data_IF_970087258518
#
_entry.id   IF_970087258518
#
_cell.length_a   1.000
_cell.length_b   1.000
_cell.length_c   1.000
_cell.angle_alpha   90.00
_cell.angle_beta   90.00
_cell.angle_gamma   90.00
#
_symmetry.space_group_name_H-M   'P 1'
#
loop_
_entity.id
_entity.type
_entity.pdbx_description
1 polymer ?
#
# COMPACT_ATOMS: atom_id res chain seq x y z
N UNK A 1 1.98 -14.69 -30.68
CA UNK A 1 2.34 -14.20 -29.42
C UNK A 1 3.23 -14.59 -28.52
N UNK A 2 4.11 -13.60 -27.99
CA UNK A 2 5.23 -14.07 -26.72
C UNK A 2 4.47 -14.85 -25.33
N UNK A 3 5.25 -15.92 -24.63
CA UNK A 3 3.92 -16.27 -23.76
C UNK A 3 4.74 -15.23 -22.26
N UNK A 4 3.53 -15.25 -21.86
CA UNK A 4 3.49 -14.46 -20.73
C UNK A 4 4.47 -14.99 -19.94
N UNK A 5 4.90 -13.91 -19.15
CA UNK A 5 6.09 -14.66 -17.84
C UNK A 5 5.27 -15.03 -17.01
N UNK A 6 5.26 -16.18 -16.20
CA UNK A 6 4.93 -16.75 -15.31
C UNK A 6 4.58 -15.79 -13.85
N UNK A 7 3.81 -16.32 -13.26
CA UNK A 7 3.60 -15.14 -11.83
C UNK A 7 4.38 -15.52 -11.10
N UNK A 8 4.75 -14.71 -9.80
CA UNK A 8 5.95 -15.10 -9.18
C UNK A 8 5.32 -15.44 -7.54
N UNK A 9 3.97 -14.61 -7.63
CA UNK A 9 3.40 -14.36 -6.29
C UNK A 9 2.63 -16.02 -5.65
N UNK A 10 2.60 -15.74 -4.19
CA UNK A 10 3.51 -14.75 -3.39
C UNK A 10 4.87 -14.50 -3.19
N UNK A 11 4.94 -13.01 -2.84
CA UNK A 11 6.63 -12.87 -3.26
C UNK A 11 7.12 -12.93 -1.61
N UNK A 12 7.98 -13.03 -1.11
CA UNK A 12 8.84 -14.04 -1.80
C UNK A 12 8.52 -15.44 -1.39
N UNK A 13 7.85 -16.24 -2.42
CA UNK A 13 7.46 -17.83 -2.17
C UNK A 13 7.78 -18.65 -0.81
N UNK A 14 9.86 -18.74 -1.26
CA UNK A 14 10.39 -19.26 0.32
C UNK A 14 9.85 -19.11 1.41
N UNK A 15 9.64 -17.75 1.52
CA UNK A 15 8.91 -16.96 2.93
C UNK A 15 7.68 -17.36 3.29
N UNK A 16 7.01 -17.36 2.46
CA UNK A 16 5.94 -17.99 2.89
C UNK A 16 5.22 -19.00 3.10
N UNK A 17 6.22 -20.04 2.66
CA UNK A 17 5.78 -21.36 2.44
C UNK A 17 6.76 -22.01 3.98
N UNK A 18 7.65 -21.46 3.79
CA UNK A 18 8.77 -21.77 5.38
C UNK A 18 7.92 -21.36 6.64
N UNK A 19 7.20 -20.18 6.43
CA UNK A 19 6.60 -19.81 7.50
C UNK A 19 5.75 -20.63 7.80
N UNK A 20 4.82 -21.11 7.05
CA UNK A 20 3.72 -22.09 7.02
C UNK A 20 3.74 -22.91 7.36
N UNK A 21 4.68 -23.32 7.06
CA UNK A 21 5.66 -24.94 7.40
C UNK A 21 6.13 -24.77 8.90
N UNK A 22 6.53 -23.84 9.13
CA UNK A 22 7.51 -23.91 10.50
C UNK A 22 6.38 -23.75 11.58
N UNK A 23 5.86 -22.84 11.32
CA UNK A 23 4.98 -22.85 12.34
C UNK A 23 3.34 -24.10 12.72
N UNK A 24 3.19 -24.72 11.77
CA UNK A 24 2.02 -25.23 11.72
C UNK A 24 2.75 -26.75 12.31
N UNK A 25 4.16 -27.08 11.52
CA UNK A 25 4.83 -27.98 12.22
C UNK A 25 4.81 -28.45 13.82
N UNK A 26 5.50 -26.76 14.14
CA UNK A 26 5.71 -26.78 15.67
C UNK A 26 4.50 -26.33 16.49
N UNK A 27 3.08 -26.63 15.96
CA UNK A 27 2.15 -26.96 16.84
C UNK A 27 2.25 -27.88 17.65
N UNK A 28 2.74 -29.17 17.27
CA UNK A 28 2.69 -30.47 17.85
C UNK A 28 3.72 -29.92 19.35
N UNK A 29 4.49 -29.58 18.91
CA UNK A 29 6.07 -29.44 20.13
C UNK A 29 5.27 -28.59 20.85
N UNK A 30 4.59 -27.10 20.44
CA UNK A 30 4.18 -26.29 21.18
C UNK A 30 2.60 -26.53 22.42
N UNK A 31 2.07 -27.40 22.00
CA UNK A 31 1.20 -28.18 22.36
C UNK A 31 1.44 -28.94 23.48
N UNK A 32 2.85 -29.84 23.03
CA UNK A 32 3.55 -30.85 24.62
C UNK A 32 4.19 -30.14 25.37
N UNK A 33 4.43 -28.45 24.98
CA UNK A 33 5.25 -27.81 26.38
C UNK A 33 4.22 -27.04 26.67
N UNK A 34 2.95 -26.92 26.29
CA UNK A 34 2.25 -26.04 26.87
C UNK A 34 0.94 -26.54 28.05
N UNK A 35 0.85 -28.16 27.10
CA UNK A 35 -0.62 -28.29 27.83
C UNK A 35 -0.29 -28.45 29.18
N UNK A 36 -1.12 -28.38 29.94
CA UNK A 36 -1.71 -28.49 31.66
C UNK A 36 -1.20 -29.45 31.98
N UNK A 37 -0.04 -30.14 33.20
CA UNK A 37 -0.06 -31.40 33.34
C UNK A 37 -1.12 -32.30 33.95
N UNK A 38 -2.03 -31.55 34.38
CA UNK A 38 -3.84 -32.25 34.51
C UNK A 38 -4.39 -31.11 34.75
N UNK A 39 -6.20 -31.50 34.20
CA UNK A 39 -7.10 -30.11 33.97
C UNK A 39 -7.11 -29.04 34.39
N UNK A 40 -6.69 -29.75 36.15
CA UNK A 40 -6.86 -28.58 37.35
C UNK A 40 -5.21 -27.71 37.66
N UNK A 41 -4.18 -27.94 36.61
CA UNK A 41 -3.26 -27.30 36.70
C UNK A 41 -2.97 -25.88 35.91
N UNK A 42 -2.18 -25.28 36.35
CA UNK A 42 -2.32 -24.11 35.37
C UNK A 42 -1.03 -24.09 34.43
N UNK A 43 -1.63 -23.43 32.94
CA UNK A 43 -0.77 -23.96 32.01
C UNK A 43 0.36 -23.77 31.98
N UNK A 44 1.34 -24.16 31.67
CA UNK A 44 2.97 -24.42 31.80
C UNK A 44 3.47 -22.91 31.17
N UNK A 45 4.59 -22.02 31.95
CA UNK A 45 4.92 -20.71 32.23
C UNK A 45 4.95 -20.05 31.33
N UNK A 46 5.31 -20.48 29.92
CA UNK A 46 5.83 -20.03 28.95
C UNK A 46 4.66 -19.77 27.74
N UNK A 47 3.35 -20.27 28.02
CA UNK A 47 2.30 -20.10 27.14
C UNK A 47 1.95 -18.57 27.18
N UNK A 48 2.35 -17.88 26.01
CA UNK A 48 0.97 -16.28 25.50
C UNK A 48 -0.22 -16.52 26.23
N UNK A 49 -0.60 -14.86 26.98
CA UNK A 49 -1.58 -14.74 27.48
C UNK A 49 -2.71 -15.35 26.56
N UNK A 50 -2.24 -14.75 25.46
CA UNK A 50 -3.49 -14.99 24.45
C UNK A 50 -3.81 -16.51 24.08
N UNK A 51 -3.02 -17.31 24.30
CA UNK A 51 -3.36 -18.84 24.07
C UNK A 51 -3.44 -19.49 25.61
N UNK A 52 -3.00 -19.07 26.38
CA UNK A 52 -3.36 -19.39 27.87
C UNK A 52 -4.72 -19.70 28.39
N UNK A 53 -5.99 -19.04 28.07
CA UNK A 53 -7.22 -19.39 27.47
C UNK A 53 -7.94 -20.40 27.08
N UNK A 54 -7.27 -20.45 25.76
CA UNK A 54 -7.72 -21.94 25.56
C UNK A 54 -6.80 -23.20 25.75
N UNK A 55 -6.06 -23.37 26.72
CA UNK A 55 -5.24 -24.80 26.76
C UNK A 55 -6.03 -25.72 27.17
N UNK A 56 -6.94 -25.41 28.43
CA UNK A 56 -7.91 -25.93 29.28
C UNK A 56 -9.18 -26.56 28.10
N UNK A 57 -9.26 -26.27 27.52
CA UNK A 57 -10.55 -26.65 26.18
C UNK A 57 -9.86 -27.27 25.01
N UNK A 58 -7.93 -27.07 24.97
CA UNK A 58 -7.39 -27.81 23.97
C UNK A 58 -7.65 -29.43 24.76
N UNK A 59 -7.08 -29.41 26.31
CA UNK A 59 -7.02 -30.29 27.23
C UNK A 59 -7.84 -31.37 27.07
N UNK A 60 -8.98 -30.67 27.31
CA UNK A 60 -10.15 -31.44 27.37
C UNK A 60 -10.48 -32.58 25.86
N UNK A 61 -10.15 -31.54 25.48
CA UNK A 61 -10.52 -32.20 23.77
C UNK A 61 -9.67 -33.28 23.90
N UNK A 62 -8.53 -33.08 23.96
CA UNK A 62 -7.59 -34.10 23.65
C UNK A 62 -8.04 -35.69 25.09
N UNK A 63 -8.21 -35.07 26.04
CA UNK A 63 -8.75 -36.14 27.08
C UNK A 63 -10.26 -36.84 26.07
N UNK A 64 -11.07 -36.13 26.45
CA UNK A 64 -12.24 -37.35 25.35
C UNK A 64 -12.01 -37.78 23.97
N UNK A 65 -10.98 -36.98 23.21
CA UNK A 65 -10.59 -37.97 21.90
C UNK A 65 -10.05 -39.36 22.33
N UNK A 66 -9.15 -38.95 23.04
CA UNK A 66 -7.94 -39.86 23.43
C UNK A 66 -6.39 -39.54 22.65
N UNK A 67 -5.81 -39.98 23.77
CA UNK A 67 -4.00 -38.55 23.01
C UNK A 67 -3.80 -38.98 21.28
N UNK A 68 -3.83 -40.14 21.21
CA UNK A 68 -3.51 -40.96 19.81
C UNK A 68 -4.09 -40.25 18.48
N UNK A 69 -5.39 -40.26 19.03
CA UNK A 69 -6.26 -39.95 17.95
C UNK A 69 -6.21 -38.67 17.85
N UNK A 70 -6.09 -37.35 18.93
CA UNK A 70 -5.94 -35.82 19.06
C UNK A 70 -4.98 -35.80 18.31
N UNK A 71 -3.61 -35.87 17.87
CA UNK A 71 -2.19 -35.87 17.59
C UNK A 71 -2.26 -36.30 16.02
N UNK A 72 -3.42 -37.32 15.49
CA UNK A 72 -3.30 -37.88 14.59
C UNK A 72 -4.60 -36.85 13.94
N UNK A 73 -5.32 -36.07 14.16
CA UNK A 73 -6.24 -35.26 14.04
C UNK A 73 -5.34 -33.89 13.45
N UNK A 74 -4.56 -33.50 14.82
CA UNK A 74 -3.95 -32.60 14.45
C UNK A 74 -2.91 -32.46 13.44
N UNK A 75 -1.77 -33.94 13.04
CA UNK A 75 -1.72 -33.97 12.02
C UNK A 75 -2.16 -34.03 10.73
N UNK A 76 -3.58 -34.19 10.59
CA UNK A 76 -4.52 -34.06 9.68
C UNK A 76 -4.95 -33.21 9.17
N UNK A 77 -4.88 -31.43 10.35
CA UNK A 77 -4.74 -30.42 9.84
C UNK A 77 -3.92 -29.29 9.40
N UNK A 78 -2.46 -29.80 10.53
CA UNK A 78 -1.47 -29.30 9.37
C UNK A 78 -1.42 -29.63 8.27
N UNK A 79 -1.62 -30.86 7.76
CA UNK A 79 -1.57 -31.36 6.53
C UNK A 79 -2.21 -30.48 5.09
N UNK A 80 -3.60 -30.65 5.88
CA UNK A 80 -4.55 -29.96 5.30
C UNK A 80 -4.59 -28.48 5.21
N UNK A 81 -4.03 -27.68 6.22
CA UNK A 81 -4.05 -26.47 5.84
C UNK A 81 -2.49 -26.44 5.11
N UNK A 82 -1.56 -27.04 4.79
CA UNK A 82 -0.27 -26.31 4.53
C UNK A 82 -1.13 -27.26 2.70
N UNK A 83 -1.31 -28.22 2.35
CA UNK A 83 -1.74 -28.35 0.70
C UNK A 83 -2.95 -27.23 0.41
N UNK A 84 -3.54 -26.79 1.35
CA UNK A 84 -4.89 -25.99 0.84
C UNK A 84 -4.22 -24.35 0.43
N UNK A 85 -2.61 -24.18 1.50
CA UNK A 85 -1.61 -22.99 1.06
C UNK A 85 -1.23 -23.65 -0.68
N UNK A 86 -0.86 -24.53 -0.82
CA UNK A 86 0.23 -24.89 -2.22
C UNK A 86 -0.78 -24.81 -3.36
N UNK A 87 -1.94 -25.58 -2.77
CA UNK A 87 -2.73 -25.63 -3.58
C UNK A 87 -3.40 -24.19 -4.30
N UNK A 88 -3.47 -23.45 -3.19
CA UNK A 88 -4.02 -22.03 -3.62
C UNK A 88 -3.69 -21.13 -4.80
N UNK A 89 -1.98 -21.46 -4.04
CA UNK A 89 -0.85 -21.01 -4.64
C UNK A 89 -1.00 -21.58 -6.34
N UNK A 90 -1.02 -22.31 -6.25
CA UNK A 90 -0.86 -23.11 -7.75
C UNK A 90 -2.12 -22.60 -8.53
N UNK A 91 -3.51 -22.73 -8.41
CA UNK A 91 -4.42 -22.74 -9.23
C UNK A 91 -4.26 -20.74 -9.29
N UNK A 92 -3.79 -19.83 -8.48
CA UNK A 92 -3.65 -18.39 -8.57
C UNK A 92 -2.29 -18.33 -9.78
N UNK A 93 -1.52 -19.05 -9.64
CA UNK A 93 -0.23 -18.97 -10.81
C UNK A 93 -1.01 -19.64 -12.25
N UNK A 94 -2.21 -20.55 -12.28
CA UNK A 94 -2.07 -20.97 -13.60
C UNK A 94 -3.56 -20.77 -14.12
N UNK A 95 -3.81 -19.42 -13.33
CA UNK A 95 -5.30 -18.89 -13.60
C UNK A 95 -4.72 -18.06 -14.78
N UNK A 96 -6.51 -18.07 -15.51
CA UNK A 96 -5.90 -17.52 -17.10
C UNK A 96 -5.89 -16.06 -17.36
N UNK A 97 -6.87 -15.38 -16.11
CA UNK A 97 -7.24 -13.98 -15.74
C UNK A 97 -6.01 -12.94 -16.10
N UNK A 98 -6.19 -12.18 -16.60
CA UNK A 98 -5.05 -11.08 -16.84
C UNK A 98 -5.75 -9.29 -16.77
N UNK A 99 -4.98 -8.65 -16.17
CA UNK A 99 -5.32 -7.47 -16.80
C UNK A 99 -5.70 -6.66 -18.44
N UNK A 100 -6.71 -6.19 -18.71
CA UNK A 100 -6.78 -6.34 -19.84
C UNK A 100 -7.23 -4.81 -20.37
N UNK A 101 -7.17 -3.49 -19.63
CA UNK A 101 -7.34 -2.68 -19.85
C UNK A 101 -6.12 -2.07 -20.24
N UNK A 102 -6.14 -0.95 -21.59
CA UNK A 102 -5.74 -0.33 -22.03
C UNK A 102 -4.59 0.75 -21.25
N UNK A 103 -3.65 0.95 -21.21
CA UNK A 103 -2.55 1.99 -20.70
C UNK A 103 -2.83 3.22 -21.88
N UNK A 104 -3.62 4.52 -20.97
CA UNK A 104 -3.72 5.63 -21.42
C UNK A 104 -2.20 6.21 -22.06
N UNK A 105 -2.46 7.22 -23.10
CA UNK A 105 -1.09 7.67 -23.46
C UNK A 105 -0.45 8.26 -22.61
N UNK A 106 0.98 8.09 -22.96
CA UNK A 106 1.77 9.23 -21.99
C UNK A 106 2.11 10.34 -22.87
N UNK A 107 1.76 11.39 -22.26
CA UNK A 107 1.91 12.69 -22.69
C UNK A 107 2.98 13.86 -22.67
N UNK A 108 4.27 12.83 -21.38
CA UNK A 108 5.53 13.51 -21.26
C UNK A 108 6.06 12.21 -20.60
N UNK A 109 7.52 12.35 -20.38
CA UNK A 109 8.47 11.22 -19.98
C UNK A 109 9.84 12.06 -19.25
N UNK A 110 10.44 11.17 -18.35
CA UNK A 110 11.77 12.08 -17.80
C UNK A 110 12.02 10.42 -17.67
N UNK A 111 13.25 10.04 -18.03
CA UNK A 111 13.96 8.83 -17.65
C UNK A 111 12.69 7.83 -17.50
N UNK A 112 12.68 7.25 -16.87
CA UNK A 112 11.48 6.05 -16.86
C UNK A 112 10.28 6.34 -16.44
N UNK A 113 10.12 7.61 -15.86
CA UNK A 113 8.98 7.96 -15.17
C UNK A 113 8.05 8.63 -16.79
N UNK A 114 7.00 8.23 -16.28
CA UNK A 114 6.11 8.49 -17.75
C UNK A 114 4.79 9.76 -17.09
N UNK A 115 4.29 10.40 -17.95
CA UNK A 115 3.11 11.22 -17.32
C UNK A 115 1.74 10.74 -18.25
N UNK A 116 0.99 9.78 -17.74
CA UNK A 116 -0.30 8.82 -18.47
C UNK A 116 -1.81 10.10 -18.19
N UNK A 117 -2.19 10.55 -19.44
CA UNK A 117 -3.53 10.86 -19.94
C UNK A 117 -4.58 10.96 -19.97
N UNK A 118 -5.22 9.99 -18.52
CA UNK A 118 -6.14 10.00 -18.44
C UNK A 118 -7.73 10.81 -18.80
N UNK A 119 -7.64 11.71 -19.39
CA UNK A 119 -8.64 12.42 -20.21
C UNK A 119 -8.76 12.06 -21.57
N UNK A 120 -7.65 10.71 -22.53
CA UNK A 120 -8.11 9.96 -23.31
C UNK A 120 -9.23 9.06 -23.15
N UNK A 121 -9.48 8.75 -21.88
CA UNK A 121 -10.29 7.58 -21.98
C UNK A 121 -12.17 7.55 -21.73
N UNK A 122 -12.53 9.52 -21.79
CA UNK A 122 -13.38 9.52 -21.37
C UNK A 122 -13.77 10.99 -21.83
N UNK A 123 -14.55 11.25 -22.84
CA UNK A 123 -15.49 12.99 -23.42
C UNK A 123 -15.40 13.87 -22.36
N UNK A 124 -15.76 13.64 -21.59
CA UNK A 124 -16.15 14.70 -20.28
C UNK A 124 -14.72 15.13 -19.77
N UNK A 125 -13.95 14.38 -19.57
CA UNK A 125 -12.49 14.62 -19.13
C UNK A 125 -11.41 15.84 -20.28
N UNK A 126 -12.04 15.58 -21.70
CA UNK A 126 -11.90 16.74 -23.03
C UNK A 126 -12.33 17.98 -22.90
N UNK A 127 -13.31 18.21 -21.92
CA UNK A 127 -14.27 19.50 -22.47
C UNK A 127 -12.76 20.76 -21.67
N UNK A 128 -13.63 22.37 -22.03
CA UNK A 128 -12.81 22.98 -22.01
C UNK A 128 -13.15 23.79 -20.52
N UNK A 129 -12.25 23.79 -19.95
CA UNK A 129 -11.87 24.08 -18.68
C UNK A 129 -12.55 23.27 -17.34
N UNK A 130 -11.88 21.68 -18.06
CA UNK A 130 -11.74 20.46 -17.23
C UNK A 130 -10.96 20.74 -16.16
N UNK A 131 -10.99 20.43 -14.95
CA UNK A 131 -10.22 20.41 -13.89
C UNK A 131 -8.92 19.21 -13.92
N UNK A 132 -7.16 19.84 -14.78
CA UNK A 132 -6.35 18.94 -14.39
C UNK A 132 -6.29 18.41 -12.91
N UNK A 133 -5.76 16.96 -12.32
CA UNK A 133 -5.31 16.45 -11.47
C UNK A 133 -4.36 15.67 -11.78
N UNK A 134 -3.00 16.00 -10.66
CA UNK A 134 -1.52 15.51 -11.23
C UNK A 134 -1.71 13.98 -9.94
N UNK A 135 -1.41 13.00 -10.31
CA UNK A 135 -2.02 11.95 -9.68
C UNK A 135 -0.57 11.27 -9.15
N UNK A 136 -0.15 11.32 -8.21
CA UNK A 136 1.22 10.77 -7.37
C UNK A 136 0.84 9.13 -6.58
N UNK A 137 0.99 8.64 -7.31
CA UNK A 137 0.93 6.94 -6.82
C UNK A 137 2.06 6.59 -6.17
N UNK A 138 1.91 5.42 -4.85
CA UNK A 138 3.28 4.64 -4.69
C UNK A 138 4.74 4.94 -5.30
N UNK A 139 5.99 4.84 -4.74
CA UNK A 139 7.19 4.09 -5.28
C UNK A 139 7.12 2.92 -5.68
N UNK A 140 6.48 2.23 -4.30
CA UNK A 140 7.16 0.89 -4.23
C UNK A 140 6.07 0.13 -5.02
N UNK A 141 4.75 0.31 -4.63
CA UNK A 141 3.95 -0.48 -5.67
C UNK A 141 3.76 0.34 -7.39
N UNK A 142 3.39 -0.54 -8.24
CA UNK A 142 2.89 0.47 -9.23
C UNK A 142 1.59 0.77 -9.24
N UNK A 143 1.35 1.71 -10.76
CA UNK A 143 0.00 2.66 -10.04
C UNK A 143 -1.11 1.72 -11.04
N UNK A 144 -1.19 0.69 -10.75
CA UNK A 144 -2.41 -0.18 -11.85
C UNK A 144 -3.27 -0.35 -10.39
N UNK A 145 -3.30 -0.66 -9.32
CA UNK A 145 -4.16 -0.73 -8.34
C UNK A 145 -5.18 0.78 -8.55
N UNK A 146 -4.95 1.57 -8.63
CA UNK A 146 -5.84 2.95 -8.98
C UNK A 146 -6.36 2.42 -10.46
N UNK A 147 -6.37 1.95 -10.97
CA UNK A 147 -6.84 1.23 -12.56
C UNK A 147 -7.05 -0.10 -12.94
N UNK A 148 -7.72 -0.82 -11.87
CA UNK A 148 -7.12 -2.30 -11.78
C UNK A 148 -8.09 -3.06 -13.09
N UNK A 149 -9.44 -2.66 -13.02
CA UNK A 149 -10.25 -3.17 -13.59
C UNK A 149 -11.32 -1.64 -14.52
N UNK A 150 -11.98 -2.14 -15.67
CA UNK A 150 -13.61 -1.19 -16.32
C UNK A 150 -13.95 -0.69 -15.00
N UNK A 151 -14.39 -1.38 -13.71
CA UNK A 151 -15.48 -1.10 -13.10
C UNK A 151 -14.37 -0.65 -11.73
N UNK A 152 -13.60 -0.93 -11.49
CA UNK A 152 -12.45 -0.82 -10.26
C UNK A 152 -11.52 0.09 -10.58
N UNK A 153 -12.23 1.57 -11.28
CA UNK A 153 -10.65 2.78 -11.86
C UNK A 153 -11.20 3.69 -11.33
N UNK A 154 -10.58 4.48 -10.45
CA UNK A 154 -10.90 5.63 -9.87
C UNK A 154 -10.32 6.82 -10.52
N UNK A 155 -9.37 6.56 -11.72
CA UNK A 155 -8.86 7.40 -12.53
C UNK A 155 -9.92 7.15 -13.65
N UNK A 156 -10.58 6.34 -14.20
CA UNK A 156 -11.63 6.42 -15.20
C UNK A 156 -12.91 6.77 -14.61
N UNK A 157 -13.14 6.61 -13.18
CA UNK A 157 -14.46 7.21 -12.86
C UNK A 157 -14.22 8.49 -12.76
N UNK A 158 -12.88 9.27 -12.14
CA UNK A 158 -12.77 10.68 -12.25
C UNK A 158 -12.87 11.59 -13.67
N UNK A 159 -12.32 10.74 -14.62
CA UNK A 159 -12.71 11.32 -15.92
C UNK A 159 -14.09 11.13 -16.25
N UNK A 160 -14.98 9.97 -16.09
CA UNK A 160 -16.09 10.31 -16.35
C UNK A 160 -16.80 11.25 -15.73
N UNK A 161 -16.61 11.98 -14.79
CA UNK A 161 -17.03 12.70 -13.61
C UNK A 161 -16.40 13.95 -14.73
N UNK A 162 -15.73 14.39 -15.63
CA UNK A 162 -15.30 15.74 -15.91
C UNK A 162 -14.03 15.96 -15.00
N UNK A 163 -13.39 15.11 -14.40
CA UNK A 163 -11.75 15.61 -14.30
C UNK A 163 -10.50 15.25 -15.25
N UNK A 164 -9.42 15.81 -15.20
CA UNK A 164 -8.56 15.17 -16.39
C UNK A 164 -7.62 15.12 -15.54
N UNK A 165 -7.37 13.31 -15.06
CA UNK A 165 -6.26 12.38 -14.32
C UNK A 165 -5.05 12.82 -15.17
N UNK A 166 -4.19 12.98 -14.59
CA UNK A 166 -2.55 12.92 -15.39
C UNK A 166 -1.97 11.77 -14.55
N UNK A 167 -1.68 10.38 -14.71
CA UNK A 167 -0.93 9.88 -13.11
C UNK A 167 0.07 9.52 -13.74
N UNK A 168 1.16 9.63 -12.70
CA UNK A 168 2.64 9.65 -12.88
C UNK A 168 3.08 7.93 -12.87
N UNK A 169 3.78 7.66 -13.98
CA UNK A 169 4.10 5.82 -14.12
C UNK A 169 5.68 6.38 -13.83
N UNK A 170 6.16 5.73 -12.57
CA UNK A 170 7.40 5.89 -11.82
C UNK A 170 8.65 4.93 -12.75
N UNK A 171 7.59 3.87 -13.42
CA UNK A 171 8.45 3.03 -14.04
C UNK A 171 9.54 2.23 -12.95
N UNK A 172 10.55 1.75 -13.32
CA UNK A 172 11.53 0.55 -12.58
C UNK A 172 12.83 1.52 -12.71
N UNK A 173 13.34 2.00 -11.54
CA UNK A 173 14.70 2.60 -11.45
C UNK A 173 15.94 2.21 -12.14
N UNK A 174 16.03 2.71 -12.96
CA UNK A 174 17.09 2.47 -13.99
C UNK A 174 18.67 3.07 -12.95
N UNK A 175 19.76 2.84 -13.62
CA UNK A 175 21.08 2.92 -12.89
C UNK A 175 21.13 4.25 -12.51
N UNK A 176 20.68 5.31 -13.26
CA UNK A 176 20.44 6.95 -12.81
C UNK A 176 19.81 7.14 -11.59
N UNK A 177 18.56 6.75 -12.19
CA UNK A 177 17.25 6.57 -11.09
C UNK A 177 17.63 6.36 -9.79
N UNK A 178 18.58 5.24 -9.84
CA UNK A 178 18.91 4.36 -8.03
C UNK A 178 19.66 5.24 -7.62
N UNK A 179 20.05 6.43 -8.19
CA UNK A 179 20.69 7.11 -6.83
C UNK A 179 20.09 8.28 -6.67
N UNK A 180 18.40 8.24 -6.92
CA UNK A 180 17.44 9.09 -6.58
C UNK A 180 17.14 8.99 -4.73
N UNK A 181 16.90 10.26 -4.53
CA UNK A 181 16.66 10.43 -3.38
C UNK A 181 15.44 10.85 -2.67
N UNK A 182 14.66 11.53 -2.09
CA UNK A 182 13.18 11.59 -2.22
C UNK A 182 13.19 13.14 -2.52
N UNK A 183 14.41 13.97 -2.47
CA UNK A 183 14.65 14.94 -3.24
C UNK A 183 14.15 15.28 -5.03
N UNK A 184 14.82 14.33 -5.65
CA UNK A 184 14.96 13.91 -6.97
C UNK A 184 13.97 13.46 -7.60
N UNK A 185 13.06 12.81 -7.02
CA UNK A 185 11.57 12.42 -6.88
C UNK A 185 10.86 13.41 -7.08
N UNK A 186 10.67 14.84 -5.85
CA UNK A 186 10.02 15.73 -6.23
C UNK A 186 10.54 16.44 -6.77
N UNK A 187 11.89 16.67 -7.35
CA UNK A 187 12.00 17.73 -8.11
C UNK A 187 11.07 17.07 -9.63
N UNK A 188 11.55 15.64 -9.89
CA UNK A 188 10.55 15.16 -11.14
C UNK A 188 9.31 15.61 -11.07
N UNK A 189 8.72 15.45 -9.78
CA UNK A 189 7.15 15.71 -9.32
C UNK A 189 6.60 17.37 -10.09
N UNK A 190 8.05 17.96 -10.18
CA UNK A 190 7.79 19.92 -10.43
C UNK A 190 7.78 19.95 -11.68
N UNK A 191 8.27 18.91 -12.15
CA UNK A 191 8.21 19.16 -13.60
C UNK A 191 7.39 18.86 -14.08
N UNK A 192 6.80 17.76 -13.87
CA UNK A 192 5.47 16.77 -14.38
C UNK A 192 4.28 18.08 -13.79
N UNK A 193 4.11 18.90 -12.40
CA UNK A 193 3.23 19.79 -11.93
C UNK A 193 3.78 20.68 -13.48
N UNK A 194 4.42 21.47 -13.56
CA UNK A 194 4.65 22.35 -14.69
C UNK A 194 4.31 22.28 -16.03
N UNK A 195 4.43 20.67 -16.31
CA UNK A 195 3.72 20.71 -17.61
C UNK A 195 2.42 20.16 -17.49
N UNK A 196 1.68 19.80 -16.67
CA UNK A 196 0.58 19.73 -16.47
C UNK A 196 0.03 20.96 -16.06
N UNK A 197 0.10 21.82 -15.76
CA UNK A 197 -0.17 23.48 -15.68
C UNK A 197 -0.21 24.03 -16.75
N UNK A 198 0.77 23.98 -17.38
CA UNK A 198 1.02 24.87 -19.09
C UNK A 198 -0.46 24.23 -19.57
N UNK A 199 -0.52 23.05 -20.05
CA UNK A 199 -1.18 22.19 -20.93
C UNK A 199 -2.90 22.33 -20.12
N UNK A 200 -2.96 22.50 -18.70
CA UNK A 200 -4.44 23.41 -18.23
C UNK A 200 -4.41 24.55 -18.15
N UNK A 201 -3.43 25.24 -18.69
CA UNK A 201 -3.61 26.46 -18.36
C UNK A 201 -4.18 27.27 -17.18
N UNK A 202 -4.11 26.07 -16.10
CA UNK A 202 -4.42 26.73 -14.70
C UNK A 202 -3.26 25.67 -14.04
N UNK A 203 -3.57 26.11 -12.58
CA UNK A 203 -2.83 25.19 -10.96
C UNK A 203 -3.64 24.05 -10.94
N UNK A 204 -3.13 22.95 -11.63
CA UNK A 204 -4.27 21.49 -11.04
C UNK A 204 -3.84 21.37 -9.65
N UNK A 205 -5.08 20.88 -9.51
CA UNK A 205 -4.85 19.65 -8.08
C UNK A 205 -3.79 18.59 -8.38
N UNK A 206 -3.35 17.99 -7.11
CA UNK A 206 -2.42 16.65 -7.25
C UNK A 206 -3.34 15.80 -6.08
N UNK A 207 -3.14 14.99 -6.45
CA UNK A 207 -3.89 13.60 -5.23
C UNK A 207 -2.54 12.35 -5.09
N UNK A 208 -2.12 12.59 -4.02
CA UNK A 208 -1.40 11.08 -3.49
C UNK A 208 -1.83 10.27 -2.60
N UNK A 209 -1.46 8.44 -2.90
CA UNK A 209 -2.46 7.68 -2.46
C UNK A 209 -0.14 6.69 -2.11
N UNK A 210 -0.92 6.58 -0.44
CA UNK A 210 0.14 6.09 0.67
C UNK A 210 1.29 6.90 0.30
N UNK A 211 2.76 6.41 0.24
CA UNK A 211 4.01 7.27 -0.11
C UNK A 211 4.03 8.66 -0.91
N UNK A 212 2.85 8.44 -1.84
CA UNK A 212 2.49 9.25 -2.87
C UNK A 212 1.85 10.61 -2.20
N UNK A 213 1.47 10.43 -1.51
CA UNK A 213 0.61 11.94 -0.49
C UNK A 213 1.97 12.10 0.04
N UNK A 214 2.56 11.74 0.81
CA UNK A 214 3.98 12.00 1.58
C UNK A 214 4.24 12.79 0.64
N UNK A 215 4.93 12.74 -0.70
CA UNK A 215 5.54 13.00 -1.58
C UNK A 215 4.46 14.35 -2.23
N UNK A 216 3.60 14.27 -2.70
CA UNK A 216 2.59 15.24 -2.87
C UNK A 216 2.15 16.43 -1.80
N UNK A 217 2.62 16.58 -0.28
CA UNK A 217 2.92 16.97 0.81
C UNK A 217 4.02 18.15 0.40
N UNK A 218 5.31 17.03 -0.12
CA UNK A 218 6.47 17.79 -0.39
C UNK A 218 6.69 18.73 -1.38
N UNK A 219 5.88 18.53 -2.62
CA UNK A 219 5.46 19.06 -3.85
C UNK A 219 5.05 20.23 -3.37
N UNK A 220 3.53 20.32 -3.08
CA UNK A 220 2.94 21.23 -2.38
C UNK A 220 3.84 22.49 -1.71
N UNK A 221 4.38 22.12 -0.71
CA UNK A 221 5.01 22.66 0.32
C UNK A 221 6.03 23.65 -0.45
N UNK A 222 7.12 23.02 -1.86
CA UNK A 222 7.97 23.46 -2.31
C UNK A 222 7.19 24.57 -3.88
N UNK A 223 5.96 24.14 -4.26
CA UNK A 223 5.23 24.53 -5.53
C UNK A 223 3.84 25.40 -4.71
N UNK A 224 3.64 26.02 -3.59
CA UNK A 224 2.50 26.35 -3.25
C UNK A 224 1.34 27.21 -3.83
N UNK A 225 2.14 28.01 -4.61
CA UNK A 225 1.33 28.92 -5.82
C UNK A 225 1.14 28.11 -7.14
N UNK A 226 1.71 26.73 -6.69
CA UNK A 226 1.24 25.88 -8.80
C UNK A 226 0.02 24.44 -8.24
N UNK A 227 -0.40 24.60 -6.97
CA UNK A 227 -1.24 23.45 -6.33
C UNK A 227 -2.36 24.27 -6.22
N UNK A 228 -3.86 23.60 -6.94
CA UNK A 228 -5.02 24.39 -6.66
C UNK A 228 -5.44 23.60 -5.27
N UNK A 229 -5.42 22.34 -4.76
CA UNK A 229 -5.65 21.63 -3.78
C UNK A 229 -5.17 20.36 -3.81
N UNK A 230 -5.43 19.93 -2.82
CA UNK A 230 -4.37 18.45 -2.15
C UNK A 230 -5.26 17.56 -1.70
N UNK A 231 -4.92 16.36 -2.06
CA UNK A 231 -6.04 15.24 -1.80
C UNK A 231 -5.07 14.42 -1.41
N UNK A 232 -5.04 13.73 -0.17
CA UNK A 232 -4.28 12.55 0.40
C UNK A 232 -4.80 11.37 0.88
N UNK A 233 -4.50 10.20 0.36
CA UNK A 233 -5.04 8.96 0.48
C UNK A 233 -4.25 7.96 1.00
N UNK A 234 -4.51 7.81 2.24
CA UNK A 234 -4.05 7.08 3.18
C UNK A 234 -2.23 7.10 3.72
N UNK A 235 -2.03 8.61 3.42
CA UNK A 235 -0.71 9.44 3.20
C UNK A 235 0.08 8.92 4.87
N UNK A 236 1.03 8.36 4.62
CA UNK A 236 1.53 8.27 6.11
C UNK A 236 2.30 9.61 6.09
N UNK A 237 2.48 10.09 7.55
CA UNK A 237 3.15 11.12 8.07
C UNK A 237 4.02 11.40 9.17
N UNK A 238 3.08 10.86 10.08
CA UNK A 238 3.81 10.67 11.76
C UNK A 238 3.84 9.30 12.02
N UNK A 239 5.02 9.10 11.58
CA UNK A 239 6.01 7.94 11.58
C UNK A 239 5.95 6.53 13.05
N UNK A 240 6.00 7.81 14.01
CA UNK A 240 5.91 7.06 15.28
C UNK A 240 4.25 7.21 15.72
N UNK A 241 3.36 7.17 15.17
CA UNK A 241 2.67 6.94 15.68
C UNK A 241 1.51 5.73 16.20
N UNK A 242 2.32 4.77 15.24
CA UNK A 242 2.09 3.49 15.97
C UNK A 242 3.74 2.71 16.23
N UNK A 243 4.37 3.03 17.72
CA UNK A 243 5.47 2.12 17.88
C UNK A 243 5.25 1.17 18.09
N UNK A 244 4.78 0.03 17.95
CA UNK A 244 4.64 -0.95 18.37
C UNK A 244 4.78 -1.95 16.96
N UNK A 245 3.70 -1.64 15.79
CA UNK A 245 3.98 -2.06 14.42
C UNK A 245 4.44 -1.63 13.45
N UNK A 246 5.42 -0.60 14.25
CA UNK A 246 6.95 0.02 13.45
C UNK A 246 8.22 -0.79 14.29
N UNK A 247 7.89 -1.41 15.57
CA UNK A 247 9.34 -1.67 15.91
C UNK A 247 10.80 -2.17 15.25
N UNK A 248 10.02 -2.91 14.02
CA UNK A 248 10.91 -3.85 13.83
C UNK A 248 11.99 -2.99 12.77
N UNK A 249 11.33 -2.15 12.16
CA UNK A 249 11.30 -0.94 11.00
C UNK A 249 12.62 -0.42 11.48
N UNK A 250 12.01 0.20 12.38
CA UNK A 250 13.44 1.39 13.55
C UNK A 250 14.28 0.40 13.30
N UNK A 251 14.33 -1.03 14.30
CA UNK A 251 15.53 -1.40 14.73
C UNK A 251 16.16 -1.99 13.33
N UNK A 252 15.46 -2.49 12.51
CA UNK A 252 16.25 -3.23 11.21
C UNK A 252 16.75 -2.14 10.23
N UNK A 253 16.00 -0.86 10.22
CA UNK A 253 16.33 -0.15 9.18
C UNK A 253 17.70 0.54 8.63
N UNK A 254 18.39 1.07 10.07
CA UNK A 254 20.07 1.09 9.73
C UNK A 254 20.72 -0.34 8.80
N UNK A 255 20.13 -0.88 8.95
CA UNK A 255 21.02 -2.09 8.61
C UNK A 255 20.49 -2.34 7.30
N UNK A 256 19.20 -2.34 7.01
CA UNK A 256 18.44 -2.21 5.26
C UNK A 256 18.75 -0.89 4.78
N UNK A 257 19.02 0.13 4.74
CA UNK A 257 19.62 1.23 4.54
C UNK A 257 20.69 1.02 3.89
N UNK A 258 21.78 0.54 5.03
CA UNK A 258 22.95 0.21 4.66
C UNK A 258 23.27 -1.21 3.11
N UNK A 259 22.43 -2.19 3.56
CA UNK A 259 22.21 -2.80 2.24
C UNK A 259 21.83 -2.13 0.77
N UNK A 260 20.89 -1.50 0.87
CA UNK A 260 19.94 -0.69 -0.04
C UNK A 260 21.54 0.49 -0.90
N UNK A 261 22.56 0.76 -0.27
CA UNK A 261 23.22 1.61 -0.51
C UNK A 261 24.12 0.83 -1.07
N UNK A 262 24.43 -0.33 -0.80
CA UNK A 262 25.78 -1.05 -1.19
C UNK A 262 25.04 -2.09 -2.56
N UNK A 263 23.87 -2.41 -2.55
CA UNK A 263 23.46 -2.90 -4.01
C UNK A 263 22.97 -1.79 -4.72
N UNK A 264 22.48 -0.41 -4.50
CA UNK A 264 22.18 0.76 -4.90
C UNK A 264 20.68 0.39 -5.29
N UNK A 265 19.50 -0.33 -4.48
CA UNK A 265 18.31 -0.13 -4.39
C UNK A 265 18.19 -1.20 -3.13
N UNK A 266 16.32 -1.06 -2.63
CA UNK A 266 15.86 -1.77 -1.62
C UNK A 266 15.21 -2.76 -2.70
N UNK A 267 15.82 -4.28 -2.97
CA UNK A 267 15.16 -4.95 -3.88
C UNK A 267 13.46 -5.43 -3.33
N UNK A 268 12.59 -5.87 -4.47
CA UNK A 268 11.34 -5.99 -3.84
C UNK A 268 11.06 -6.89 -3.04
N UNK A 269 11.75 -8.62 -3.35
CA UNK A 269 11.47 -9.15 -2.01
C UNK A 269 11.59 -8.83 -0.84
N UNK A 270 12.75 -7.96 -0.39
CA UNK A 270 12.64 -6.90 1.04
C UNK A 270 11.59 -6.39 1.39
N UNK A 271 11.05 -5.75 0.47
CA UNK A 271 10.20 -4.68 0.71
C UNK A 271 8.88 -5.72 0.75
N UNK A 272 8.73 -6.63 0.19
CA UNK A 272 7.51 -7.80 0.11
C UNK A 272 7.35 -8.90 1.46
N UNK A 273 8.75 -8.70 1.86
CA UNK A 273 9.06 -9.28 3.58
C UNK A 273 8.78 -8.50 4.74
N UNK A 274 8.98 -6.94 4.49
CA UNK A 274 8.58 -5.81 5.22
C UNK A 274 7.17 -6.14 5.23
N UNK A 275 6.31 -5.76 4.20
CA UNK A 275 4.68 -6.21 4.15
C UNK A 275 4.14 -7.33 4.56
N UNK A 276 4.96 -8.92 4.84
CA UNK A 276 4.88 -10.04 5.39
C UNK A 276 4.72 -9.74 6.80
N UNK A 277 5.70 -9.28 7.27
CA UNK A 277 5.94 -9.16 8.72
C UNK A 277 4.72 -8.27 9.67
N UNK A 278 3.81 -7.79 9.09
CA UNK A 278 2.44 -6.81 9.28
C UNK A 278 0.76 -7.89 9.50
N UNK A 279 1.07 -9.20 9.29
CA UNK A 279 0.24 -10.16 9.31
C UNK A 279 1.23 -11.32 8.20
N UNK A 280 1.97 -11.84 8.99
CA UNK A 280 2.49 -13.71 8.26
C UNK A 280 1.60 -14.14 8.25
N UNK A 281 0.22 -14.47 8.05
CA UNK A 281 -0.50 -15.69 8.34
C UNK A 281 -1.79 -15.29 7.06
N UNK A 282 -1.16 -14.00 6.54
CA UNK A 282 -2.30 -13.69 5.59
C UNK A 282 -2.32 -14.33 4.13
N UNK A 283 -1.37 -14.55 3.85
CA UNK A 283 -1.06 -15.64 2.54
C UNK A 283 -1.84 -17.01 2.73
N UNK A 284 -1.52 -17.43 3.89
CA UNK A 284 -2.58 -18.87 3.85
C UNK A 284 -3.57 -18.74 4.37
N UNK A 285 -4.51 -17.70 4.96
CA UNK A 285 -5.46 -17.38 4.87
C UNK A 285 -6.31 -17.07 3.40
N UNK A 286 -5.70 -16.02 2.89
CA UNK A 286 -5.96 -15.84 1.35
C UNK A 286 -6.03 -16.55 0.48
N UNK A 287 -4.46 -17.65 0.20
CA UNK A 287 -4.87 -18.82 -0.91
C UNK A 287 -5.35 -19.88 -0.64
N UNK A 288 -6.32 -20.12 0.70
CA UNK A 288 -6.82 -21.19 1.20
C UNK A 288 -8.28 -20.63 0.87
N UNK A 289 -8.75 -19.04 1.30
CA UNK A 289 -9.92 -18.77 0.55
C UNK A 289 -10.34 -18.51 -0.84
N UNK A 290 -8.86 -18.58 -1.48
CA UNK A 290 -9.49 -18.32 -2.94
C UNK A 290 -9.33 -19.85 -3.74
N UNK A 291 -9.26 -20.73 -3.09
CA UNK A 291 -9.08 -22.41 -3.27
C UNK A 291 -10.35 -22.17 -3.49
N UNK A 292 -11.34 -22.07 -2.23
CA UNK A 292 -12.90 -22.22 -2.25
C UNK A 292 -13.48 -21.18 -2.97
N UNK A 293 -13.18 -20.28 -4.14
CA UNK A 293 -14.02 -19.62 -4.76
C UNK A 293 -14.34 -19.96 -5.89
N UNK A 294 -15.29 -19.87 -6.43
CA UNK A 294 -15.38 -20.02 -8.10
C UNK A 294 -14.62 -19.62 -9.08
N UNK A 295 -13.88 -19.88 -9.34
CA UNK A 295 -12.52 -19.81 -10.10
C UNK A 295 -12.95 -18.67 -11.36
N UNK A 296 -14.23 -19.22 -11.64
CA UNK A 296 -15.06 -18.10 -13.37
C UNK A 296 -15.83 -16.86 -12.28
N UNK A 297 -15.63 -16.90 -11.40
CA UNK A 297 -16.29 -16.09 -10.99
C UNK A 297 -15.43 -14.52 -10.67
N UNK A 298 -16.37 -13.32 -10.55
CA UNK A 298 -15.79 -12.02 -10.55
C UNK A 298 -14.60 -11.93 -9.41
N UNK A 299 -14.88 -12.65 -8.33
CA UNK A 299 -14.62 -12.48 -7.12
C UNK A 299 -12.94 -13.08 -6.57
N UNK A 300 -12.88 -14.38 -7.84
CA UNK A 300 -11.78 -15.10 -8.28
C UNK A 300 -10.78 -14.30 -9.30
N UNK A 301 -11.57 -13.43 -10.04
CA UNK A 301 -10.97 -12.89 -11.37
C UNK A 301 -10.01 -11.51 -10.35
N UNK A 302 -10.90 -10.53 -9.58
CA UNK A 302 -10.58 -9.78 -8.80
C UNK A 302 -9.18 -10.23 -7.63
N UNK A 303 -9.55 -11.30 -7.26
CA UNK A 303 -8.32 -11.58 -6.65
C UNK A 303 -7.04 -11.29 -7.29
N UNK A 304 -6.97 -12.16 -8.26
CA UNK A 304 -6.04 -13.07 -9.19
C UNK A 304 -5.72 -11.66 -9.62
N UNK A 305 -5.92 -10.65 -9.85
CA UNK A 305 -5.70 -9.01 -10.71
C UNK A 305 -4.69 -8.10 -9.44
N UNK A 306 -5.94 -8.55 -8.34
CA UNK A 306 -4.86 -7.82 -7.11
C UNK A 306 -3.57 -8.29 -6.94
N UNK A 307 -3.65 -9.82 -6.52
CA UNK A 307 -2.31 -10.39 -6.58
C UNK A 307 -1.33 -10.05 -7.62
N UNK A 308 -1.94 -10.20 -8.55
CA UNK A 308 -0.62 -9.69 -9.63
C UNK A 308 0.04 -8.09 -9.16
N UNK A 309 -0.68 -7.52 -9.28
CA UNK A 309 -0.40 -6.03 -8.87
C UNK A 309 0.63 -6.13 -7.36
N UNK A 310 -0.17 -6.78 -6.57
CA UNK A 310 0.49 -6.83 -4.92
C UNK A 310 2.13 -7.74 -5.40
N UNK A 311 2.00 -8.28 -6.30
CA UNK A 311 3.43 -8.99 -6.28
C UNK A 311 4.34 -8.70 -7.74
N UNK A 312 3.58 -7.35 -8.01
CA UNK A 312 4.57 -6.86 -9.04
C UNK A 312 5.09 -5.01 -8.49
N UNK A 313 6.04 -5.31 -7.37
CA UNK A 313 6.68 -4.45 -6.73
C UNK A 313 7.79 -3.41 -7.54
N UNK A 314 7.89 -2.22 -7.30
CA UNK A 314 9.10 -2.00 -7.71
C UNK A 314 11.05 -1.95 -6.63
N UNK A 315 11.84 -2.01 -7.30
CA UNK A 315 12.78 -1.72 -5.86
C UNK A 315 12.67 0.01 -6.14
N UNK A 316 13.23 0.11 -4.24
CA UNK A 316 13.30 1.45 -3.88
C UNK A 316 14.89 1.82 -4.16
N UNK A 317 14.76 3.01 -4.66
CA UNK A 317 16.80 3.71 -5.18
C UNK A 317 17.03 3.47 -3.34
N UNK A 318 18.08 3.56 -3.42
CA UNK A 318 19.02 2.89 -2.51
C UNK A 318 19.07 4.63 -1.49
N UNK A 319 19.44 5.80 -2.13
CA UNK A 319 19.10 7.14 -1.31
C UNK A 319 17.78 7.28 -0.92
N UNK A 320 16.67 6.94 -1.70
CA UNK A 320 15.51 6.67 -1.02
C UNK A 320 14.88 6.08 -0.02
N UNK A 321 15.51 4.65 -0.17
CA UNK A 321 15.47 3.88 1.07
C UNK A 321 16.01 4.60 2.43
N UNK A 322 16.77 5.00 2.35
CA UNK A 322 17.58 5.45 3.59
C UNK A 322 16.98 6.75 3.87
N UNK A 323 16.27 7.59 3.11
CA UNK A 323 15.48 8.94 3.28
C UNK A 323 14.24 8.18 4.03
N UNK A 324 13.76 6.82 3.76
CA UNK A 324 12.49 6.59 4.66
C UNK A 324 12.80 5.54 5.50
N UNK A 325 13.95 4.59 5.49
CA UNK A 325 14.19 3.91 6.73
C UNK A 325 14.32 4.55 7.91
N UNK A 326 15.61 5.75 8.03
CA UNK A 326 16.32 6.31 8.77
C UNK A 326 15.49 8.25 8.77
N UNK A 327 14.99 8.23 8.11
CA UNK A 327 14.23 9.58 7.88
C UNK A 327 12.78 9.79 8.56
N UNK A 328 12.54 8.86 7.77
CA UNK A 328 10.87 8.78 8.59
C UNK A 328 10.36 8.12 9.61
N UNK A 329 11.01 6.20 9.23
CA UNK A 329 10.80 5.28 10.41
C UNK A 329 11.80 6.00 11.74
N UNK A 330 12.77 5.86 11.49
CA UNK A 330 13.67 6.32 12.45
C UNK A 330 13.41 7.44 12.91
N UNK A 331 14.15 8.87 12.76
CA UNK A 331 13.59 9.96 12.91
C UNK A 331 12.37 10.68 12.97
N UNK A 332 11.42 10.02 12.10
CA UNK A 332 10.02 10.60 12.20
C UNK A 332 10.12 12.05 11.85
N UNK A 333 11.09 12.30 10.71
CA UNK A 333 11.69 13.86 10.04
C UNK A 333 10.01 14.50 9.61
N UNK A 334 9.13 13.66 8.82
CA UNK A 334 7.84 14.05 8.65
C UNK A 334 6.63 15.05 9.71
N UNK A 335 6.87 13.96 10.66
CA UNK A 335 6.14 14.31 11.95
C UNK A 335 6.66 14.92 12.87
N UNK A 336 7.60 15.39 13.16
CA UNK A 336 8.37 16.54 13.41
C UNK A 336 8.47 17.42 12.94
N UNK A 337 8.01 18.27 11.25
CA UNK A 337 8.18 18.95 10.53
C UNK A 337 9.90 19.32 10.18
N UNK A 338 10.69 18.32 10.78
CA UNK A 338 11.85 18.49 9.85
C UNK A 338 12.58 18.12 8.80
N UNK A 339 11.77 17.24 8.54
CA UNK A 339 11.84 16.83 6.51
C UNK A 339 12.32 17.99 5.88
N UNK A 340 13.22 18.07 5.18
CA UNK A 340 13.90 18.91 4.67
C UNK A 340 14.16 18.47 2.82
N UNK A 341 13.68 18.91 1.85
CA UNK A 341 13.33 18.42 0.35
C UNK A 341 14.14 19.72 -0.22
N UNK A 342 14.91 19.48 -0.77
CA UNK A 342 15.54 20.19 -1.85
C UNK A 342 15.99 22.03 -0.99
N UNK A 343 16.83 21.44 0.02
CA UNK A 343 16.58 22.67 1.02
C UNK A 343 15.87 23.43 1.62
N UNK A 344 14.52 23.21 1.33
CA UNK A 344 13.16 23.48 2.08
C UNK A 344 12.44 22.51 2.81
N UNK A 345 12.21 23.00 4.20
CA UNK A 345 11.70 22.51 5.25
C UNK A 345 10.04 21.99 4.75
N UNK A 346 9.63 21.02 4.79
CA UNK A 346 8.14 20.37 4.53
C UNK A 346 7.17 20.80 6.09
N UNK A 347 6.73 22.02 5.93
CA UNK A 347 6.08 22.23 6.98
C UNK A 347 4.55 22.12 7.09
N UNK A 348 3.45 21.18 7.16
CA UNK A 348 2.20 21.15 6.59
C UNK A 348 1.36 22.49 6.93
N UNK A 349 1.23 23.16 8.42
CA UNK A 349 0.58 24.31 8.84
C UNK A 349 1.03 25.35 8.10
N UNK A 350 2.28 25.36 6.86
CA UNK A 350 2.97 27.13 6.68
C UNK A 350 2.11 26.59 5.10
N UNK A 351 1.60 25.07 4.64
CA UNK A 351 1.52 25.33 2.94
C UNK A 351 -0.17 25.71 2.94
N UNK A 352 -0.12 26.88 2.58
CA UNK A 352 -1.70 27.59 2.17
C UNK A 352 -2.49 26.66 0.85
N UNK A 353 -3.02 25.58 0.90
CA UNK A 353 -3.54 24.89 -0.14
C UNK A 353 -4.53 24.39 0.57
N UNK A 354 -6.19 24.23 -0.01
CA UNK A 354 -6.94 23.28 0.77
C UNK A 354 -6.46 22.01 0.50
N UNK A 355 -6.84 21.51 1.22
CA UNK A 355 -6.53 19.84 1.25
C UNK A 355 -7.88 19.08 2.31
N UNK A 356 -7.79 17.74 1.49
CA UNK A 356 -9.01 16.87 1.78
C UNK A 356 -7.84 15.55 2.17
N UNK A 357 -7.89 15.31 3.10
CA UNK A 357 -7.04 14.01 4.12
C UNK A 357 -8.17 12.93 4.36
N UNK A 358 -7.98 11.35 3.44
CA UNK A 358 -8.81 10.41 3.60
C UNK A 358 -7.85 9.10 4.20
N UNK A 359 -8.26 9.07 5.71
CA UNK A 359 -7.82 8.28 6.49
C UNK A 359 -8.60 6.59 6.60
N UNK A 360 -8.36 5.69 5.74
CA UNK A 360 -8.90 4.52 5.66
C UNK A 360 -8.68 3.70 7.33
N UNK A 361 -9.60 3.63 8.47
CA UNK A 361 -9.76 3.17 9.45
C UNK A 361 -9.43 1.79 9.78
N UNK A 362 -9.71 0.82 8.60
CA UNK A 362 -9.18 -0.47 8.69
C UNK A 362 -7.44 -0.54 8.35
N UNK A 363 -6.78 0.66 8.51
CA UNK A 363 -5.18 0.26 7.61
C UNK A 363 -4.49 -0.28 8.52
N UNK A 364 -3.68 -1.42 7.98
CA UNK A 364 -2.98 -1.48 8.78
C UNK A 364 -1.41 -1.29 7.85
N UNK A 365 -1.07 -1.02 7.44
CA UNK A 365 0.22 -1.03 6.21
C UNK A 365 0.06 0.94 6.74
N UNK A 366 -0.64 1.84 6.64
CA UNK A 366 -0.34 2.83 7.38
C UNK A 366 -1.25 3.05 8.18
N UNK A 367 -0.84 2.96 9.81
CA UNK A 367 -1.40 3.16 10.73
C UNK A 367 -2.11 4.52 10.57
N UNK A 368 -3.96 4.47 10.95
CA UNK A 368 -4.77 5.72 10.22
C UNK A 368 -4.34 7.00 11.53
N UNK A 369 -4.25 6.94 13.00
CA UNK A 369 -2.98 8.07 13.54
C UNK A 369 -2.20 8.69 12.22
N UNK A 370 -1.46 7.65 11.57
CA UNK A 370 0.06 8.17 10.57
C UNK A 370 -0.99 9.00 9.81
N UNK A 371 -1.85 8.83 9.81
CA UNK A 371 -1.96 9.92 8.23
C UNK A 371 -2.92 10.90 9.10
N UNK A 372 -3.97 10.89 9.82
CA UNK A 372 -4.49 11.68 10.91
C UNK A 372 -3.65 13.15 11.60
N UNK A 373 -2.32 12.89 11.24
CA UNK A 373 -1.42 13.81 11.58
C UNK A 373 -1.55 14.90 10.65
N UNK A 374 -1.73 15.07 9.93
CA UNK A 374 -1.89 15.57 8.54
C UNK A 374 -3.02 16.64 8.59
N UNK A 375 -3.72 16.21 9.43
CA UNK A 375 -5.46 16.77 9.84
C UNK A 375 -5.51 17.03 11.34
N UNK A 376 -4.46 17.14 11.73
CA UNK A 376 -4.84 17.95 13.12
C UNK A 376 -3.84 19.29 13.29
N UNK A 377 -5.20 19.83 14.21
CA UNK A 377 -5.18 21.56 14.13
C UNK A 377 -3.84 22.30 14.10
N UNK A 378 -3.12 21.65 15.04
CA UNK A 378 -1.34 21.82 15.85
C UNK A 378 -0.68 21.41 14.43
N UNK A 379 -0.50 20.18 14.16
CA UNK A 379 0.57 19.96 13.35
C UNK A 379 0.21 19.79 11.62
N UNK A 380 -1.15 19.65 11.34
CA UNK A 380 -1.47 19.29 10.03
C UNK A 380 -2.02 20.64 9.17
N UNK A 381 -2.25 20.60 8.16
CA UNK A 381 -3.12 21.32 7.43
C UNK A 381 -3.82 22.51 7.80
N UNK A 382 -3.84 23.67 7.95
CA UNK A 382 -5.16 24.82 8.31
C UNK A 382 -6.13 24.66 7.59
N UNK A 383 -6.30 24.66 6.44
CA UNK A 383 -7.25 24.42 5.44
C UNK A 383 -7.53 22.92 5.31
N UNK A 384 -8.12 22.24 6.48
CA UNK A 384 -8.42 20.20 5.23
C UNK A 384 -9.70 20.51 6.11
N UNK A 385 -10.11 19.54 4.77
CA UNK A 385 -10.79 18.56 5.44
C UNK A 385 -10.42 17.24 5.47
N UNK A 386 -11.07 16.72 6.86
CA UNK A 386 -10.93 15.26 6.85
C UNK A 386 -12.00 14.00 6.70
N UNK A 387 -11.97 13.06 6.25
CA UNK A 387 -12.72 12.01 6.03
C UNK A 387 -12.30 10.60 6.32
N UNK A 388 -12.94 10.29 7.76
CA UNK A 388 -12.46 8.74 8.16
C UNK A 388 -13.68 8.02 7.58
N UNK A 389 -13.30 6.95 6.72
CA UNK A 389 -13.58 5.61 5.69
C UNK A 389 -13.40 4.30 6.53
N UNK A 390 -14.58 3.35 6.68
CA UNK A 390 -14.57 2.31 6.96
C UNK A 390 -13.92 0.98 6.56
N UNK A 391 -12.54 1.12 5.70
CA UNK A 391 -12.07 0.94 4.92
C UNK A 391 -10.67 0.29 4.64
N UNK A 392 -10.17 -0.52 4.64
CA UNK A 392 -8.34 -0.59 4.48
C UNK A 392 -8.00 -0.18 3.48
N UNK A 393 -6.56 0.03 3.62
CA UNK A 393 -5.39 0.66 2.66
C UNK A 393 -5.76 0.69 1.05
N UNK A 394 -5.90 -1.18 0.28
CA UNK A 394 -6.11 -1.20 -0.65
C UNK A 394 -7.68 -1.51 -0.94
N UNK A 395 -8.38 -1.28 0.45
CA UNK A 395 -10.06 -1.41 0.19
C UNK A 395 -10.57 0.22 -0.56
N UNK A 396 -9.88 0.60 0.34
CA UNK A 396 -10.49 2.06 -0.24
C UNK A 396 -10.52 2.70 -1.60
N UNK A 397 -9.07 1.99 -2.42
CA UNK A 397 -10.13 1.85 -3.72
C UNK A 397 -10.30 1.05 -4.49
N UNK A 398 -10.47 -0.32 -4.27
CA UNK A 398 -10.45 -1.75 -5.01
C UNK A 398 -11.75 -2.24 -4.66
N UNK A 399 -12.05 -1.73 -3.39
CA UNK A 399 -13.14 -2.60 -2.84
C UNK A 399 -14.34 -1.89 -3.65
N UNK A 400 -15.85 -2.79 -3.23
CA UNK A 400 -16.89 -2.94 -3.29
C UNK A 400 -17.81 -1.62 -2.86
N UNK A 401 -17.22 -1.10 -2.15
CA UNK A 401 -17.45 0.19 -1.26
C UNK A 401 -16.93 1.12 -1.92
N UNK A 402 -15.77 1.08 -2.51
CA UNK A 402 -14.44 2.32 -2.63
C UNK A 402 -15.59 3.36 -3.51
N UNK A 403 -16.22 3.08 -4.04
CA UNK A 403 -17.03 3.99 -5.38
C UNK A 403 -17.46 5.41 -4.36
N UNK A 404 -18.67 4.36 -3.79
CA UNK A 404 -19.39 5.12 -2.66
C UNK A 404 -18.70 5.85 -1.58
N UNK A 405 -18.18 5.40 -0.94
CA UNK A 405 -17.43 5.91 0.54
C UNK A 405 -15.66 6.83 0.24
N UNK A 406 -15.54 6.61 -1.14
CA UNK A 406 -14.01 7.37 -0.96
C UNK A 406 -13.73 8.39 -2.10
N UNK A 407 -13.73 6.87 -3.59
CA UNK A 407 -14.35 8.18 -4.70
C UNK A 407 -15.42 9.48 -5.02
N UNK A 408 -16.32 9.06 -4.92
CA UNK A 408 -17.39 9.96 -4.75
C UNK A 408 -16.88 11.30 -3.77
N UNK A 409 -16.72 10.83 -2.54
CA UNK A 409 -16.59 12.51 -1.73
C UNK A 409 -15.11 12.84 -2.36
N UNK A 410 -14.46 12.32 -2.76
CA UNK A 410 -13.27 12.95 -3.33
C UNK A 410 -12.82 13.89 -4.82
N UNK A 411 -14.00 12.84 -5.79
CA UNK A 411 -14.33 13.70 -6.90
C UNK A 411 -15.12 14.96 -6.60
N UNK A 412 -16.07 14.70 -6.00
CA UNK A 412 -17.09 15.98 -5.20
C UNK A 412 -16.07 16.85 -5.17
N UNK A 413 -15.26 17.15 -3.88
CA UNK A 413 -14.42 18.04 -3.24
C UNK A 413 -13.75 18.40 -4.16
N UNK A 414 -12.48 17.34 -5.15
CA UNK A 414 -11.98 18.34 -6.41
C UNK A 414 -13.05 19.02 -7.65
N UNK A 415 -14.01 18.73 -7.57
CA UNK A 415 -15.17 19.63 -8.70
C UNK A 415 -15.29 20.87 -8.00
N UNK A 416 -15.34 21.02 -6.34
CA UNK A 416 -15.85 22.01 -5.70
C UNK A 416 -14.80 23.39 -5.00
N UNK A 417 -13.11 22.83 -5.58
CA UNK A 417 -12.28 23.56 -5.56
C UNK A 417 -12.54 24.75 -6.41
N UNK A 418 -12.47 26.10 -5.70
CA UNK A 418 -12.36 27.59 -6.83
C UNK A 418 -11.17 27.57 -7.80
N UNK A 419 -11.18 28.25 -8.97
CA UNK A 419 -10.40 27.98 -10.38
C UNK A 419 -8.98 28.76 -9.41
N UNK A 420 -8.00 28.22 -9.56
CA UNK A 420 -6.51 29.18 -8.90
C UNK A 420 -5.90 29.77 -10.18
N UNK A 421 -5.80 30.79 -10.66
CA UNK A 421 -5.54 31.34 -11.67
C UNK A 421 -3.46 31.55 -11.40
N UNK A 422 -3.37 30.71 -12.68
CA UNK A 422 -1.52 30.74 -12.55
C UNK A 422 -1.53 32.24 -12.38
N UNK A 423 -0.40 32.61 -11.08
CA UNK A 423 0.23 34.17 -11.80
C UNK A 423 1.70 33.64 -11.85
#
# INVERSE_FOLDING_TARGET
>A
MQPRPPRLGPRPLPLHLGTALMTLASSESAWKLWKPASPSSSPGSAAPDTIAALLPEIAALETRMGGGKFESALHREIARRLHRLADGVLAYRRHAVHRTLDTPPAVWSEGNTRLLDYGATHRAARARGTRAVLVVPSLINRWEVLDLTAEKSLLRAMAARGLRPYLVDWGTPDEDERRFDTTAYVARLERALGFVARRARRAPAVLGYCMGGTLAVALAARRPRRVAGLVLLAAPWDFHADRTGHAFLVSAGPLLAELADRVGELPVDVLQTLFWSLDPWLAVKKFGRFLSMDQQGDSARDFVLLEDWLNDGAPLAGPTARDCLIGWYGDNLPGTNKWVVGGRRVVPPRINVPALVMIPSGDRIVPPLSAAALAEPKRGFRNVTRLDLPLGHIGMVVSGRARELCWTPLIDWLGAIPPKRRR
#
